data_IF_468519556248
#
_entry.id   IF_468519556248
#
_cell.length_a   1.000
_cell.length_b   1.000
_cell.length_c   1.000
_cell.angle_alpha   90.00
_cell.angle_beta   90.00
_cell.angle_gamma   90.00
#
_symmetry.space_group_name_H-M   'P 1'
#
loop_
_entity.id
_entity.type
_entity.pdbx_description
1 polymer ?
#
# COMPACT_ATOMS: atom_id res chain seq x y z
N UNK A 1 3.11 -4.22 -3.83
CA UNK A 1 3.44 -2.29 -3.99
C UNK A 1 4.90 -2.15 -3.62
N UNK A 2 6.08 -1.31 -4.30
CA UNK A 2 7.23 -0.69 -3.56
C UNK A 2 7.73 0.19 -4.38
N UNK A 3 8.22 1.07 -3.55
CA UNK A 3 8.83 2.35 -4.23
C UNK A 3 9.44 2.38 -5.60
N UNK A 4 10.50 1.22 -5.80
CA UNK A 4 11.24 1.39 -7.01
C UNK A 4 10.50 0.95 -7.81
N UNK A 5 8.89 0.36 -7.93
CA UNK A 5 8.08 0.19 -9.00
C UNK A 5 6.98 1.03 -9.07
N UNK A 6 7.31 2.52 -8.80
CA UNK A 6 6.49 3.16 -8.85
C UNK A 6 7.24 4.81 -9.60
N UNK A 7 7.32 4.62 -10.66
CA UNK A 7 7.90 5.97 -11.71
C UNK A 7 7.08 6.75 -12.39
N UNK A 8 7.68 8.29 -12.03
CA UNK A 8 6.79 9.60 -12.51
C UNK A 8 7.85 9.78 -14.20
N UNK A 9 6.77 9.57 -15.10
CA UNK A 9 7.37 9.50 -16.28
C UNK A 9 6.81 10.70 -16.89
N UNK A 10 7.88 11.77 -18.04
CA UNK A 10 7.01 12.98 -18.69
C UNK A 10 6.42 12.14 -19.97
N UNK A 11 5.19 12.43 -19.90
CA UNK A 11 4.53 12.27 -21.36
C UNK A 11 4.13 13.31 -21.92
N UNK A 12 4.88 13.77 -23.20
CA UNK A 12 4.75 15.09 -24.18
C UNK A 12 5.60 15.99 -23.53
N UNK A 13 6.56 15.95 -22.92
CA UNK A 13 7.37 17.31 -22.24
C UNK A 13 6.91 17.73 -21.07
N UNK A 14 4.87 17.72 -20.81
CA UNK A 14 4.63 19.29 -20.28
C UNK A 14 4.09 18.48 -18.42
N UNK A 15 3.49 17.39 -18.90
CA UNK A 15 2.85 16.66 -17.55
C UNK A 15 3.80 15.51 -16.89
N UNK A 16 3.90 15.25 -15.76
CA UNK A 16 4.19 13.83 -14.83
C UNK A 16 3.24 13.22 -14.60
N UNK A 17 3.67 11.79 -15.08
CA UNK A 17 2.52 10.91 -15.20
C UNK A 17 2.87 10.11 -13.97
N UNK A 18 2.50 9.26 -13.09
CA UNK A 18 2.83 8.30 -12.41
C UNK A 18 2.74 7.20 -12.99
N UNK A 19 3.81 5.86 -12.85
CA UNK A 19 3.52 4.66 -13.57
C UNK A 19 3.82 3.65 -12.39
N UNK A 20 3.08 2.34 -12.11
CA UNK A 20 3.46 1.49 -12.09
C UNK A 20 4.11 0.79 -13.06
N UNK A 21 5.09 -0.12 -12.70
CA UNK A 21 6.03 -0.73 -13.24
C UNK A 21 6.51 -2.14 -12.45
N UNK A 22 6.79 -3.40 -13.44
CA UNK A 22 6.97 -4.90 -13.00
C UNK A 22 5.79 -5.61 -12.13
N UNK A 23 5.12 -6.14 -12.95
CA UNK A 23 3.60 -7.05 -12.55
C UNK A 23 4.76 -8.72 -12.18
N UNK A 24 5.87 -8.77 -12.15
CA UNK A 24 6.50 -9.83 -12.21
C UNK A 24 6.07 -11.01 -10.58
N UNK A 25 5.15 -10.24 -9.94
CA UNK A 25 4.55 -10.92 -8.91
C UNK A 25 2.99 -10.88 -8.99
N UNK A 26 2.13 -10.27 -10.07
CA UNK A 26 1.05 -9.83 -10.10
C UNK A 26 0.13 -11.14 -10.45
N UNK A 27 -0.87 -11.37 -9.64
CA UNK A 27 -1.45 -12.26 -10.32
C UNK A 27 -2.97 -11.94 -10.48
N UNK A 28 -3.89 -13.15 -11.28
CA UNK A 28 -5.25 -12.76 -11.41
C UNK A 28 -5.87 -13.79 -10.34
N UNK A 29 -6.96 -13.13 -9.64
CA UNK A 29 -8.11 -12.86 -8.75
C UNK A 29 -8.72 -13.91 -9.03
N UNK A 30 -9.06 -15.25 -8.80
CA UNK A 30 -10.99 -15.97 -9.73
C UNK A 30 -11.32 -14.82 -9.61
N UNK A 31 -12.43 -14.92 -10.65
CA UNK A 31 -13.86 -14.39 -10.56
C UNK A 31 -15.24 -15.26 -10.27
N UNK A 32 -14.58 -16.81 -9.61
CA UNK A 32 -16.00 -17.33 -9.33
C UNK A 32 -15.08 -18.19 -8.16
N UNK A 33 -16.18 -18.55 -7.30
CA UNK A 33 -15.31 -19.62 -6.07
C UNK A 33 -14.69 -20.62 -6.52
N UNK A 34 -13.99 -20.67 -7.82
CA UNK A 34 -13.18 -21.80 -8.10
C UNK A 34 -11.82 -21.33 -6.71
N UNK A 35 -11.92 -21.89 -6.00
CA UNK A 35 -10.38 -21.53 -4.96
C UNK A 35 -9.03 -22.69 -6.30
N UNK A 36 -8.68 -21.59 -7.33
CA UNK A 36 -7.14 -21.97 -7.46
C UNK A 36 -6.56 -21.33 -6.34
N UNK A 37 -5.80 -21.88 -6.00
CA UNK A 37 -5.05 -22.02 -5.15
C UNK A 37 -4.05 -22.21 -5.79
N UNK A 38 -3.43 -21.05 -6.65
CA UNK A 38 -2.38 -20.53 -7.22
C UNK A 38 -1.16 -20.65 -6.37
N UNK A 39 -0.73 -22.30 -6.02
CA UNK A 39 0.56 -22.81 -5.66
C UNK A 39 1.81 -22.60 -6.45
N UNK A 40 2.01 -21.08 -6.56
CA UNK A 40 3.09 -20.40 -7.17
C UNK A 40 3.97 -20.14 -6.63
N UNK A 41 4.17 -20.41 -5.48
CA UNK A 41 5.31 -20.46 -4.26
C UNK A 41 5.66 -21.73 -3.80
N UNK A 42 7.01 -22.48 -4.01
CA UNK A 42 7.41 -23.55 -3.60
C UNK A 42 7.86 -23.09 -1.96
N UNK A 43 6.81 -23.53 -1.09
CA UNK A 43 6.84 -23.64 0.32
C UNK A 43 8.54 -23.34 1.02
N UNK A 44 8.64 -22.26 1.20
CA UNK A 44 10.01 -21.58 2.06
C UNK A 44 10.60 -20.22 1.48
N UNK A 45 10.07 -20.08 0.12
CA UNK A 45 10.43 -18.72 -0.40
C UNK A 45 9.65 -17.49 -0.39
N UNK A 46 10.09 -16.71 0.76
CA UNK A 46 9.70 -15.38 0.50
C UNK A 46 10.08 -14.63 -0.36
N UNK A 47 9.17 -13.91 -1.71
CA UNK A 47 9.40 -13.97 -2.78
C UNK A 47 8.53 -12.87 -2.63
N UNK A 48 9.94 -11.62 -2.84
CA UNK A 48 8.98 -10.00 -2.74
C UNK A 48 9.81 -9.14 -2.10
N UNK A 49 9.59 -7.97 -1.64
CA UNK A 49 10.58 -6.84 -0.58
C UNK A 49 9.75 -6.72 0.93
N UNK A 50 10.09 -7.52 1.58
CA UNK A 50 9.37 -7.89 2.91
C UNK A 50 8.88 -6.57 3.68
N UNK A 51 9.77 -5.83 3.86
CA UNK A 51 9.32 -4.15 3.92
C UNK A 51 7.93 -3.67 3.71
N UNK A 52 7.51 -3.97 2.65
CA UNK A 52 6.05 -4.09 1.94
C UNK A 52 5.02 -4.99 2.13
N UNK A 53 5.25 -6.14 2.51
CA UNK A 53 4.57 -7.38 2.34
C UNK A 53 3.37 -6.45 3.62
N UNK A 54 2.34 -7.18 3.29
CA UNK A 54 0.79 -7.50 4.38
C UNK A 54 1.30 -8.61 5.49
N UNK A 55 1.13 -8.53 6.26
CA UNK A 55 0.64 -9.72 7.54
C UNK A 55 0.60 -10.63 7.17
N UNK A 56 -0.72 -10.60 6.22
CA UNK A 56 -1.44 -12.45 5.41
C UNK A 56 -0.85 -12.87 4.36
N UNK A 57 0.04 -11.64 4.02
CA UNK A 57 0.63 -11.90 2.58
C UNK A 57 2.48 -12.69 3.25
N UNK A 58 2.63 -12.12 3.39
CA UNK A 58 3.90 -12.74 5.06
C UNK A 58 3.53 -13.76 5.49
N UNK A 59 2.40 -14.79 5.75
CA UNK A 59 1.80 -15.75 6.20
C UNK A 59 1.58 -16.54 5.27
N UNK A 60 1.88 -16.61 3.67
CA UNK A 60 1.03 -17.00 2.71
C UNK A 60 0.20 -17.06 2.93
N UNK A 61 -0.95 -16.49 2.97
CA UNK A 61 -2.43 -16.33 2.62
C UNK A 61 -2.61 -16.34 0.90
N UNK A 62 -3.82 -16.60 0.63
CA UNK A 62 -4.15 -16.20 -0.54
C UNK A 62 -4.01 -14.78 -1.20
N UNK A 63 -3.41 -14.77 -2.34
CA UNK A 63 -3.40 -13.17 -2.96
C UNK A 63 -5.20 -12.60 -2.81
N UNK A 64 -4.99 -10.98 -2.24
CA UNK A 64 -6.12 -10.30 -2.12
C UNK A 64 -5.71 -8.91 -3.04
N UNK A 65 -6.67 -8.18 -2.79
CA UNK A 65 -6.60 -6.54 -3.35
C UNK A 65 -5.80 -5.96 -2.01
N UNK A 66 -6.70 -6.40 -0.91
CA UNK A 66 -5.35 -5.56 0.32
C UNK A 66 -4.42 -5.77 0.82
N UNK A 67 -3.87 -6.47 -0.06
CA UNK A 67 -2.15 -6.22 0.21
C UNK A 67 -1.95 -5.05 -0.47
N UNK A 68 -2.16 -4.63 -1.72
CA UNK A 68 -1.45 -3.79 -2.71
C UNK A 68 -1.81 -2.26 -1.76
N UNK A 69 -2.91 -2.08 -0.90
CA UNK A 69 -3.53 -1.41 0.02
C UNK A 69 -2.46 -1.07 1.35
N UNK A 70 -2.38 -2.41 1.92
CA UNK A 70 -0.98 -2.48 3.17
C UNK A 70 0.25 -1.82 2.38
N UNK A 71 0.74 -2.33 1.22
CA UNK A 71 1.71 -2.00 0.17
C UNK A 71 2.07 -0.43 0.44
N UNK A 72 1.26 0.40 -0.60
CA UNK A 72 0.08 1.53 -0.82
C UNK A 72 0.30 2.24 0.96
N UNK A 73 -0.20 1.75 1.69
CA UNK A 73 -0.03 2.65 2.99
C UNK A 73 1.16 2.63 3.87
N UNK A 74 2.27 1.48 3.51
CA UNK A 74 3.67 1.78 3.94
C UNK A 74 4.44 2.82 2.96
N UNK A 75 4.10 2.50 1.89
CA UNK A 75 5.06 3.46 1.00
C UNK A 75 4.77 4.89 1.21
N UNK A 76 3.02 5.27 1.21
CA UNK A 76 2.57 6.80 1.60
C UNK A 76 3.31 6.87 2.66
N UNK A 77 3.35 6.11 4.41
CA UNK A 77 4.04 6.71 5.29
C UNK A 77 5.44 6.55 5.04
N UNK A 78 6.47 6.44 4.72
CA UNK A 78 7.38 6.48 4.44
C UNK A 78 8.10 7.88 3.40
N UNK A 79 6.91 7.94 2.39
CA UNK A 79 6.50 9.32 1.91
C UNK A 79 6.50 10.61 3.03
N UNK A 80 5.66 10.32 3.87
CA UNK A 80 5.59 11.63 4.92
C UNK A 80 6.22 11.49 6.05
N UNK A 81 6.75 10.40 6.17
CA UNK A 81 8.03 10.17 7.33
C UNK A 81 9.26 10.91 6.76
N UNK A 82 9.78 11.01 5.77
CA UNK A 82 10.61 11.55 5.35
C UNK A 82 11.08 12.87 5.61
N UNK A 83 10.17 13.47 6.36
CA UNK A 83 10.36 15.20 6.88
C UNK A 83 10.22 14.33 8.10
N UNK A 84 11.14 14.97 9.03
CA UNK A 84 11.17 14.98 10.31
C UNK A 84 10.03 15.75 10.93
N UNK A 85 9.01 14.64 11.27
CA UNK A 85 7.65 15.52 12.15
C UNK A 85 8.36 16.31 13.40
N UNK A 86 9.50 16.83 13.24
CA UNK A 86 9.97 17.13 14.32
C UNK A 86 10.73 18.31 14.11
N UNK A 87 10.51 19.69 13.10
CA UNK A 87 10.35 20.64 13.23
C UNK A 87 8.87 21.47 13.59
N UNK A 88 9.16 21.37 15.06
CA UNK A 88 7.77 22.01 16.23
C UNK A 88 7.41 23.45 15.45
N UNK A 89 6.11 22.81 14.38
CA UNK A 89 5.33 23.79 14.45
C UNK A 89 4.40 23.30 13.43
N UNK A 90 3.33 22.14 13.58
CA UNK A 90 2.34 21.52 12.97
C UNK A 90 1.08 21.66 14.08
N UNK A 91 -0.14 21.58 13.67
CA UNK A 91 -1.28 21.82 14.60
C UNK A 91 -1.19 20.26 15.47
N UNK A 92 -1.54 19.81 16.24
CA UNK A 92 -1.26 18.55 17.05
C UNK A 92 -2.58 17.86 16.81
N UNK A 93 -3.45 18.70 15.53
CA UNK A 93 -4.84 18.12 15.12
C UNK A 93 -4.95 17.55 13.61
N UNK A 94 -3.42 17.77 13.00
CA UNK A 94 -2.93 17.09 11.39
C UNK A 94 -2.21 16.15 12.06
N UNK A 95 -1.28 15.66 12.97
CA UNK A 95 -0.58 14.57 13.27
C UNK A 95 -1.52 13.89 13.75
N UNK A 96 -2.51 14.05 14.81
CA UNK A 96 -3.51 13.31 15.17
C UNK A 96 -4.41 12.29 14.81
N UNK A 97 -5.04 13.07 13.22
CA UNK A 97 -5.74 12.34 12.08
C UNK A 97 -4.66 11.65 11.28
N UNK A 98 -3.21 12.33 10.55
CA UNK A 98 -2.38 11.47 10.15
C UNK A 98 -2.11 9.71 11.10
N UNK A 99 -2.07 10.59 12.12
CA UNK A 99 -1.84 8.84 12.98
C UNK A 99 -3.20 8.12 12.89
N UNK A 100 -4.25 8.49 12.81
CA UNK A 100 -5.68 7.65 13.17
C UNK A 100 -6.13 6.85 11.76
N UNK A 101 -5.81 7.87 10.48
CA UNK A 101 -5.28 7.27 9.24
C UNK A 101 -4.49 5.93 9.34
N UNK A 102 -2.94 6.12 9.68
CA UNK A 102 -2.17 5.01 9.50
C UNK A 102 -2.17 4.12 10.21
N UNK A 103 -3.38 4.01 11.58
CA UNK A 103 -3.66 3.26 12.15
C UNK A 103 -4.58 2.15 11.48
N UNK A 104 -5.82 2.98 11.03
CA UNK A 104 -6.47 1.88 10.18
C UNK A 104 -5.89 1.27 8.57
N UNK A 105 -5.12 2.06 7.92
CA UNK A 105 -4.58 1.86 7.05
C UNK A 105 -3.26 0.61 7.08
N UNK A 106 -2.75 0.74 8.35
CA UNK A 106 -1.90 -0.19 8.52
C UNK A 106 -2.42 -1.36 9.48
N UNK A 107 -4.05 -1.59 9.71
CA UNK A 107 -4.59 -2.68 10.59
C UNK A 107 -3.91 -3.99 10.55
N UNK A 108 -3.52 -4.80 11.17
CA UNK A 108 -3.17 -5.79 10.79
C UNK A 108 -4.41 -7.11 10.39
N UNK A 109 -5.77 -6.44 10.54
CA UNK A 109 -6.86 -7.76 9.73
C UNK A 109 -7.31 -6.54 8.38
N UNK A 110 -7.35 -7.34 7.56
CA UNK A 110 -7.78 -6.61 6.79
C UNK A 110 -9.17 -5.57 6.32
N UNK A 111 -9.89 -5.91 7.40
CA UNK A 111 -11.30 -5.65 7.43
C UNK A 111 -11.46 -4.62 8.08
N UNK A 112 -9.84 -3.41 8.60
CA UNK A 112 -10.28 -2.44 9.70
C UNK A 112 -9.35 -1.75 9.10
N UNK A 113 -8.89 -2.17 7.58
CA UNK A 113 -8.33 -1.32 6.61
C UNK A 113 -9.66 -0.51 5.43
N UNK A 114 -9.03 0.62 4.82
CA UNK A 114 -9.90 0.87 3.68
C UNK A 114 -10.22 0.13 3.11
N UNK A 115 -11.50 0.01 2.12
CA UNK A 115 -11.81 -1.05 1.57
C UNK A 115 -11.67 -1.11 -0.35
N UNK A 116 -11.32 0.21 -0.83
CA UNK A 116 -10.49 0.32 -1.91
C UNK A 116 -9.55 1.58 -2.14
N UNK A 117 -9.48 1.73 -3.16
CA UNK A 117 -7.80 2.78 -3.45
C UNK A 117 -8.81 4.32 -2.93
N UNK A 118 -10.05 4.44 -3.60
CA UNK A 118 -10.77 5.44 -3.45
C UNK A 118 -11.25 6.05 -1.69
N UNK A 119 -11.68 4.76 -0.98
CA UNK A 119 -11.67 5.33 0.19
C UNK A 119 -10.16 5.66 0.74
N UNK A 120 -9.24 5.25 0.47
CA UNK A 120 -8.07 5.25 1.19
C UNK A 120 -7.76 6.69 1.13
N UNK A 121 -7.86 7.11 -0.36
CA UNK A 121 -7.46 8.46 -0.80
C UNK A 121 -8.03 9.56 -0.27
N UNK A 122 -9.56 9.40 0.00
CA UNK A 122 -10.47 10.25 0.79
C UNK A 122 -9.93 10.31 1.84
N UNK A 123 -10.05 9.36 2.83
CA UNK A 123 -9.14 9.18 4.43
C UNK A 123 -7.84 9.85 4.19
N UNK A 124 -7.26 9.74 3.59
CA UNK A 124 -5.97 10.90 3.25
C UNK A 124 -5.65 11.86 2.84
N UNK A 125 -6.67 12.24 2.20
CA UNK A 125 -7.19 13.91 2.01
C UNK A 125 -7.44 14.51 3.23
N UNK A 126 -8.49 13.81 3.78
CA UNK A 126 -8.84 14.00 5.35
C UNK A 126 -8.16 14.62 6.40
N UNK A 127 -7.48 13.51 6.56
CA UNK A 127 -5.69 13.53 7.25
C UNK A 127 -5.17 14.71 6.70
N UNK A 128 -4.68 14.91 5.87
CA UNK A 128 -3.87 16.22 5.07
C UNK A 128 -4.94 17.30 5.34
N UNK A 129 -5.92 17.73 5.61
CA UNK A 129 -6.75 19.17 5.28
C UNK A 129 -6.54 20.35 6.55
#
# INVERSE_FOLDING_TARGET
LKPENIFLARVGGEREVTKVLDFGLATFLPCSDETQTLAGTAAGMVMGTPKYMSPEQASGGAAQPSWDLWALAVVTQEMLSARPVNTASGNNGQQARLEEFFQSALAPKPEQRPACVEEFLLQLRRALA
#
